data_IF_164252672508
#
_entry.id   IF_164252672508
#
_cell.length_a   1.000
_cell.length_b   1.000
_cell.length_c   1.000
_cell.angle_alpha   90.00
_cell.angle_beta   90.00
_cell.angle_gamma   90.00
#
_symmetry.space_group_name_H-M   'P 1'
#
loop_
_entity.id
_entity.type
_entity.pdbx_description
1 polymer ?
#
# COMPACT_ATOMS: atom_id res chain seq x y z
N UNK A 1 3.22 13.46 36.10
CA UNK A 1 2.68 14.04 34.61
C UNK A 1 3.40 13.75 33.49
N UNK A 2 3.63 12.78 32.85
CA UNK A 2 5.26 12.52 31.83
C UNK A 2 4.61 13.21 30.01
N UNK A 3 4.53 14.42 29.86
CA UNK A 3 4.23 15.17 28.30
C UNK A 3 5.21 13.78 27.36
N UNK A 4 4.57 12.86 26.71
CA UNK A 4 5.15 12.03 25.80
C UNK A 4 4.88 12.93 24.63
N UNK A 5 6.35 13.83 24.25
CA UNK A 5 6.66 14.14 23.01
C UNK A 5 6.14 13.13 22.00
N UNK A 6 5.16 13.45 21.44
CA UNK A 6 4.87 12.78 20.06
C UNK A 6 6.00 12.65 19.15
N UNK A 7 6.43 11.36 18.73
CA UNK A 7 7.30 11.26 18.28
C UNK A 7 7.59 11.72 16.79
N UNK A 8 8.44 12.28 16.71
CA UNK A 8 8.47 13.19 14.98
C UNK A 8 9.03 12.21 13.99
N UNK A 9 8.38 10.80 14.65
CA UNK A 9 8.97 9.76 13.10
C UNK A 9 7.77 9.80 12.29
N UNK A 10 8.60 9.63 11.13
CA UNK A 10 8.06 9.38 9.66
C UNK A 10 8.42 8.37 9.00
N UNK A 11 7.33 7.53 8.51
CA UNK A 11 8.05 6.84 7.34
C UNK A 11 9.22 6.87 6.42
N UNK A 12 9.27 8.55 6.20
CA UNK A 12 10.39 8.91 5.95
C UNK A 12 11.87 8.73 6.30
N UNK A 13 11.69 8.37 7.59
CA UNK A 13 13.49 7.71 8.17
C UNK A 13 13.85 6.11 7.84
N UNK A 14 12.62 5.74 6.94
CA UNK A 14 12.87 4.17 6.64
C UNK A 14 13.93 4.09 5.60
N UNK A 15 13.58 5.11 4.56
CA UNK A 15 14.46 5.26 3.50
C UNK A 15 15.59 5.50 3.69
N UNK A 16 16.10 4.93 3.00
CA UNK A 16 18.10 5.27 3.31
C UNK A 16 18.31 6.08 1.67
N UNK A 17 19.39 6.54 1.45
CA UNK A 17 20.35 6.65 0.20
C UNK A 17 20.29 5.51 -0.41
N UNK A 18 19.53 5.65 -1.75
CA UNK A 18 19.15 4.64 -2.66
C UNK A 18 18.08 3.56 -2.67
N UNK A 19 17.41 3.44 -1.26
CA UNK A 19 16.47 3.08 -0.96
C UNK A 19 15.11 3.44 -2.31
N UNK A 20 14.87 2.46 -3.11
CA UNK A 20 13.61 2.28 -3.69
C UNK A 20 12.19 2.61 -2.80
N UNK A 21 11.04 3.36 -3.20
CA UNK A 21 10.01 3.07 -2.70
C UNK A 21 9.66 4.55 -2.39
N UNK A 22 8.29 4.14 -2.02
CA UNK A 22 7.88 5.67 -1.29
C UNK A 22 6.75 5.58 -0.50
N UNK A 23 6.02 6.59 0.57
CA UNK A 23 5.08 6.49 0.34
C UNK A 23 3.97 8.29 0.83
N UNK A 24 3.05 7.42 0.94
CA UNK A 24 1.96 8.45 0.50
C UNK A 24 0.86 8.46 2.09
N UNK A 25 0.72 9.14 2.45
CA UNK A 25 -0.32 9.74 2.73
C UNK A 25 -1.94 10.35 2.45
N UNK A 26 -2.93 10.09 2.31
CA UNK A 26 -4.05 10.44 1.74
C UNK A 26 -4.72 11.20 1.98
N UNK A 27 -4.45 12.16 3.20
CA UNK A 27 -4.56 13.44 3.36
C UNK A 27 -4.90 15.04 2.65
N UNK A 28 -6.01 15.39 1.99
CA UNK A 28 -6.18 16.47 0.93
C UNK A 28 -4.90 17.69 0.89
N UNK A 29 -4.03 17.25 2.12
CA UNK A 29 -2.61 18.79 2.18
C UNK A 29 -1.75 17.63 1.10
N UNK A 30 -1.66 16.52 0.75
CA UNK A 30 -1.03 16.15 0.21
C UNK A 30 -1.64 15.03 -1.57
N UNK A 31 -3.04 15.41 -1.49
CA UNK A 31 -3.97 14.94 -2.62
C UNK A 31 -3.92 16.60 -4.12
N UNK A 32 -4.27 15.87 -4.82
CA UNK A 32 -4.39 17.25 -5.81
C UNK A 32 -5.27 16.38 -6.89
N UNK A 33 -6.44 17.45 -7.27
CA UNK A 33 -7.36 17.00 -8.06
C UNK A 33 -6.85 16.51 -9.83
N UNK A 34 -6.08 17.24 -10.32
CA UNK A 34 -5.10 16.63 -11.23
C UNK A 34 -4.30 16.25 -11.03
N UNK A 35 -4.09 15.48 -12.65
CA UNK A 35 -2.76 14.68 -12.79
C UNK A 35 -1.47 14.90 -12.69
N UNK A 36 -1.47 16.36 -12.57
CA UNK A 36 -0.01 17.36 -13.00
C UNK A 36 0.51 17.71 -11.66
N UNK A 37 -0.44 16.89 -10.37
CA UNK A 37 -0.07 17.63 -9.39
C UNK A 37 -0.40 19.20 -8.74
N UNK A 38 -1.81 19.75 -9.85
CA UNK A 38 -2.29 21.10 -9.67
C UNK A 38 -3.69 20.49 -9.44
N UNK A 39 -4.12 21.72 -8.77
CA UNK A 39 -5.76 22.10 -8.34
C UNK A 39 -6.04 21.31 -6.83
N UNK A 40 -6.42 22.14 -5.57
CA UNK A 40 -6.63 21.48 -4.24
C UNK A 40 -7.70 20.59 -4.27
N UNK A 41 -7.92 19.48 -3.69
CA UNK A 41 -8.81 18.42 -3.63
C UNK A 41 -9.77 18.67 -2.08
N UNK A 42 -11.14 18.63 -2.68
CA UNK A 42 -11.93 18.71 -1.04
C UNK A 42 -12.48 17.17 -1.20
N UNK A 43 -13.34 16.86 0.25
CA UNK A 43 -13.73 16.09 0.08
C UNK A 43 -14.66 15.67 -0.60
N UNK A 44 -15.49 14.49 -1.20
CA UNK A 44 -16.36 14.17 -2.26
C UNK A 44 -15.73 14.28 -4.34
N UNK A 45 -14.72 15.01 -3.64
CA UNK A 45 -13.49 15.32 -5.52
C UNK A 45 -12.78 14.18 -5.56
N UNK A 46 -12.84 13.78 -6.88
CA UNK A 46 -11.51 12.61 -7.61
C UNK A 46 -10.21 13.14 -7.21
N UNK A 47 -8.86 12.42 -7.11
CA UNK A 47 -7.61 12.47 -6.94
C UNK A 47 -7.25 11.68 -8.11
N UNK A 48 -6.53 12.56 -8.99
CA UNK A 48 -5.76 12.19 -9.95
C UNK A 48 -4.49 12.39 -9.07
N UNK A 49 -4.15 12.70 -8.31
CA UNK A 49 -2.09 13.00 -7.99
C UNK A 49 -2.11 13.22 -6.01
N UNK A 50 -1.01 12.09 -5.73
CA UNK A 50 -0.83 11.92 -4.65
C UNK A 50 0.70 12.03 -4.23
N UNK A 51 1.02 12.91 -3.67
CA UNK A 51 2.61 13.19 -3.55
C UNK A 51 3.39 12.19 -2.37
N UNK A 52 4.30 11.82 -2.90
CA UNK A 52 5.49 10.96 -2.29
C UNK A 52 6.05 11.73 -1.24
N UNK A 53 6.23 11.38 0.24
CA UNK A 53 6.21 12.17 1.47
C UNK A 53 7.77 11.28 1.67
N UNK A 54 8.33 10.04 0.95
CA UNK A 54 9.72 9.51 0.95
C UNK A 54 11.09 10.76 0.57
N UNK A 55 10.44 11.34 0.08
CA UNK A 55 12.01 12.30 -0.61
C UNK A 55 12.22 11.35 -2.46
N UNK A 56 11.51 10.17 -2.52
CA UNK A 56 11.97 9.81 -3.86
C UNK A 56 11.31 10.54 -5.19
N UNK A 57 10.66 11.24 -5.06
CA UNK A 57 10.09 11.85 -5.70
C UNK A 57 9.06 10.89 -6.51
N UNK A 58 8.50 9.43 -6.28
CA UNK A 58 7.48 8.63 -6.50
C UNK A 58 5.81 9.17 -6.41
N UNK A 59 5.50 10.50 -6.89
CA UNK A 59 4.05 10.56 -6.96
C UNK A 59 2.94 9.47 -8.16
N UNK A 60 2.24 9.52 -6.83
CA UNK A 60 0.93 8.72 -7.57
C UNK A 60 0.45 9.32 -9.11
N UNK A 61 -0.01 9.05 -9.71
CA UNK A 61 -0.73 9.64 -11.08
C UNK A 61 -2.35 8.77 -10.96
N UNK A 62 -3.10 9.92 -11.32
CA UNK A 62 -4.26 8.71 -12.31
C UNK A 62 -4.89 9.58 -13.25
N UNK A 63 -4.18 9.85 -14.65
CA UNK A 63 -4.93 10.77 -15.67
C UNK A 63 -6.15 10.75 -16.12
N UNK A 64 -6.85 10.01 -15.90
CA UNK A 64 -8.29 9.23 -16.29
C UNK A 64 -9.09 9.55 -15.50
N UNK A 65 -10.08 10.79 -15.76
CA UNK A 65 -11.22 11.05 -15.00
C UNK A 65 -11.98 10.32 -13.81
N UNK A 66 -12.50 8.82 -15.55
CA UNK A 66 -13.83 8.32 -14.33
C UNK A 66 -12.65 7.17 -13.94
N UNK A 67 -11.35 6.77 -13.18
CA UNK A 67 -10.29 5.97 -12.73
C UNK A 67 -10.14 6.29 -11.34
N UNK A 68 -10.45 7.75 -11.10
CA UNK A 68 -9.75 8.42 -10.31
C UNK A 68 -10.99 8.21 -9.23
N UNK A 69 -9.89 7.52 -7.72
CA UNK A 69 -10.58 7.17 -6.27
C UNK A 69 -11.18 8.50 -5.86
N UNK A 70 -12.15 8.42 -4.88
CA UNK A 70 -12.45 10.22 -4.09
C UNK A 70 -11.98 10.12 -3.21
N UNK A 71 -11.34 11.23 -2.66
CA UNK A 71 -11.45 11.61 -0.94
C UNK A 71 -12.46 12.13 -0.40
N UNK A 72 -12.49 10.77 0.48
CA UNK A 72 -13.44 11.11 1.80
C UNK A 72 -12.97 11.31 3.13
N UNK A 73 -13.64 11.28 3.94
CA UNK A 73 -13.34 11.62 5.78
C UNK A 73 -13.95 11.14 5.87
N UNK A 74 -14.02 10.24 6.92
CA UNK A 74 -14.99 9.23 7.74
C UNK A 74 -15.46 10.54 9.05
N UNK A 75 -16.34 10.20 9.93
CA UNK A 75 -16.63 10.77 10.78
C UNK A 75 -15.99 11.22 12.37
N UNK A 76 -15.06 10.52 12.11
CA UNK A 76 -14.42 10.72 13.50
C UNK A 76 -12.54 11.81 12.84
N UNK A 77 -13.10 12.52 11.57
CA UNK A 77 -12.17 13.18 11.03
C UNK A 77 -11.26 12.07 10.03
N UNK A 78 -10.76 11.00 9.96
CA UNK A 78 -9.16 10.87 8.74
C UNK A 78 -9.69 10.55 7.91
N UNK A 79 -9.00 10.92 7.34
CA UNK A 79 -8.99 11.05 5.66
C UNK A 79 -8.57 9.48 4.86
N UNK A 80 -9.31 9.40 3.65
CA UNK A 80 -9.38 8.37 3.07
C UNK A 80 -9.39 8.63 1.63
N UNK A 81 -8.59 7.60 0.68
CA UNK A 81 -9.25 7.73 -0.76
C UNK A 81 -9.80 6.24 -0.95
N UNK A 82 -11.48 6.75 -1.43
CA UNK A 82 -12.59 5.99 -1.44
C UNK A 82 -12.49 5.29 -3.17
N UNK A 83 -12.06 3.64 -3.09
CA UNK A 83 -12.35 2.49 -4.44
C UNK A 83 -13.59 1.84 -4.21
N UNK A 84 -14.17 2.36 -5.29
CA UNK A 84 -15.13 1.84 -6.13
C UNK A 84 -15.52 0.55 -6.26
N UNK A 85 -14.56 -0.39 -6.69
CA UNK A 85 -14.37 -1.33 -6.90
C UNK A 85 -14.58 -2.06 -8.23
N UNK A 86 -14.78 -0.48 -9.33
CA UNK A 86 -15.05 -0.92 -10.34
C UNK A 86 -14.15 -0.44 -11.40
N UNK A 87 -13.40 0.69 -11.29
CA UNK A 87 -12.43 1.29 -12.09
C UNK A 87 -11.05 2.00 -11.59
N UNK A 88 -11.29 2.29 -10.30
CA UNK A 88 -10.72 3.02 -9.41
C UNK A 88 -8.99 2.06 -8.95
N UNK A 89 -8.40 3.19 -9.32
CA UNK A 89 -7.03 3.51 -9.14
C UNK A 89 -6.14 4.61 -9.11
N UNK A 90 -4.60 4.36 -8.54
CA UNK A 90 -3.65 4.98 -8.68
C UNK A 90 -2.21 4.87 -8.86
N UNK A 91 -1.66 5.36 -9.96
CA UNK A 91 -0.28 4.24 -10.35
C UNK A 91 0.86 5.54 -9.92
N UNK A 92 1.81 4.95 -9.72
CA UNK A 92 3.37 4.92 -9.69
C UNK A 92 3.88 5.04 -10.96
N UNK A 93 4.10 5.85 -11.88
CA UNK A 93 4.76 5.64 -13.25
C UNK A 93 6.03 4.77 -13.37
N UNK A 94 6.05 3.66 -14.29
CA UNK A 94 7.72 2.87 -14.23
C UNK A 94 8.35 2.78 -13.26
N UNK A 95 8.14 1.88 -12.88
CA UNK A 95 9.25 1.27 -11.13
C UNK A 95 10.20 0.35 -11.24
N UNK A 96 11.25 -0.06 -11.28
CA UNK A 96 12.29 -0.93 -11.09
C UNK A 96 11.63 -1.97 -9.95
N UNK A 97 10.51 -2.46 -9.80
CA UNK A 97 10.03 -3.80 -8.91
C UNK A 97 11.30 -4.69 -8.89
N UNK A 98 12.41 -4.99 -9.56
CA UNK A 98 13.10 -6.04 -9.21
C UNK A 98 13.58 -5.98 -7.98
N UNK A 99 14.05 -4.27 -7.58
CA UNK A 99 14.79 -4.09 -5.86
C UNK A 99 13.43 -4.71 -4.68
N UNK A 100 12.44 -4.57 -5.13
CA UNK A 100 11.67 -4.91 -3.88
C UNK A 100 11.27 -6.46 -3.48
N UNK A 101 11.45 -7.47 -4.77
CA UNK A 101 11.34 -8.89 -4.71
C UNK A 101 12.83 -9.51 -4.44
N UNK A 102 14.35 -9.15 -4.27
CA UNK A 102 14.98 -8.67 -3.45
C UNK A 102 15.41 -8.69 -2.31
N UNK A 103 13.90 -8.30 -1.70
CA UNK A 103 14.08 -7.71 -0.69
C UNK A 103 13.03 -6.18 -0.18
N UNK A 104 11.98 -6.55 0.51
CA UNK A 104 10.84 -5.54 0.14
C UNK A 104 9.54 -5.51 1.40
N UNK A 105 9.31 -4.58 1.66
CA UNK A 105 8.57 -3.99 2.92
C UNK A 105 6.77 -3.48 2.28
N UNK A 106 6.24 -3.59 2.36
CA UNK A 106 4.56 -3.26 1.71
C UNK A 106 3.99 -3.00 2.88
N UNK A 107 3.85 -1.96 3.21
CA UNK A 107 2.86 -2.00 4.63
C UNK A 107 1.54 -0.78 3.62
N UNK A 108 0.37 -1.00 4.65
CA UNK A 108 -0.92 -0.25 3.98
C UNK A 108 -2.19 -0.54 5.08
N UNK A 109 -2.66 1.04 5.59
CA UNK A 109 -4.11 0.18 6.12
C UNK A 109 -5.35 0.38 5.33
N UNK A 110 -6.16 -0.70 5.72
CA UNK A 110 -7.44 -0.21 4.65
C UNK A 110 -8.69 -0.98 5.24
N UNK A 111 -9.47 -0.84 4.99
CA UNK A 111 -11.29 -1.10 5.08
C UNK A 111 -11.34 -1.71 3.25
N UNK A 112 -11.94 -2.99 3.80
CA UNK A 112 -12.40 -3.86 2.23
C UNK A 112 -14.14 -4.58 2.90
N UNK A 113 -14.73 -3.97 1.69
CA UNK A 113 -15.78 -4.72 1.35
C UNK A 113 -15.37 -5.71 -0.06
N UNK A 114 -15.87 -7.31 0.23
CA UNK A 114 -15.49 -8.22 -0.59
C UNK A 114 -14.13 -8.98 0.05
N UNK A 115 -14.12 -10.64 -1.00
CA UNK A 115 -12.79 -10.64 -0.89
C UNK A 115 -11.61 -10.37 -0.73
N UNK A 116 -11.86 -8.88 -1.34
CA UNK A 116 -10.02 -8.49 -1.58
C UNK A 116 -10.02 -7.03 -1.21
N UNK A 117 -8.99 -6.64 -1.16
CA UNK A 117 -8.30 -5.48 -0.04
C UNK A 117 -7.35 -5.28 -1.05
N UNK A 118 -7.49 -5.05 -2.62
CA UNK A 118 -6.25 -5.28 -3.41
C UNK A 118 -5.55 -3.51 -3.27
N UNK A 119 -4.39 -3.72 -2.32
CA UNK A 119 -3.08 -3.47 -2.14
C UNK A 119 -2.41 -3.70 -3.13
N UNK A 120 -1.41 -3.00 -3.97
CA UNK A 120 -0.58 -3.38 -5.54
C UNK A 120 -1.44 -4.21 -6.61
N UNK A 121 -1.14 -3.65 -7.26
CA UNK A 121 -1.02 -3.93 -9.30
C UNK A 121 -0.09 -4.22 -9.06
N UNK A 122 0.69 -5.44 -9.98
CA UNK A 122 1.65 -5.94 -10.88
C UNK A 122 1.34 -4.99 -11.97
N UNK A 123 3.26 -5.24 -12.01
CA UNK A 123 3.13 -4.89 -13.88
C UNK A 123 4.08 -5.74 -13.82
N UNK A 124 4.45 -6.23 -15.04
CA UNK A 124 4.96 -7.20 -15.85
C UNK A 124 5.90 -7.83 -14.75
N UNK A 125 5.35 -9.16 -15.07
CA UNK A 125 6.18 -10.09 -14.64
C UNK A 125 6.36 -10.78 -13.08
N UNK A 126 5.28 -9.61 -12.06
CA UNK A 126 5.50 -10.33 -10.38
C UNK A 126 4.37 -9.17 -10.18
N UNK A 127 3.35 -9.48 -9.16
CA UNK A 127 2.76 -8.94 -8.70
C UNK A 127 2.57 -9.44 -6.92
N UNK A 128 1.95 -8.76 -5.92
CA UNK A 128 1.65 -8.66 -4.79
C UNK A 128 -0.15 -8.70 -4.73
N UNK A 129 -0.72 -9.19 -4.29
CA UNK A 129 -2.53 -8.84 -3.88
C UNK A 129 -2.59 -9.28 -2.44
N UNK A 130 -3.14 -8.63 -1.87
CA UNK A 130 -3.87 -8.95 -0.44
C UNK A 130 -5.22 -9.27 -0.78
N UNK A 131 -5.28 -10.46 -0.60
CA UNK A 131 -7.23 -11.28 -0.29
C UNK A 131 -7.43 -10.92 1.05
N UNK A 132 -8.75 -11.14 1.25
CA UNK A 132 -9.11 -11.21 2.53
C UNK A 132 -8.49 -12.82 3.64
N UNK A 133 -8.30 -13.88 2.84
CA UNK A 133 -7.98 -15.24 2.71
C UNK A 133 -6.97 -15.84 3.42
N UNK A 134 -6.05 -14.61 2.12
CA UNK A 134 -4.54 -15.09 1.31
C UNK A 134 -4.01 -13.68 0.99
N UNK A 135 -2.22 -13.45 1.29
CA UNK A 135 -1.63 -12.61 0.13
C UNK A 135 -1.19 -13.51 -0.82
N UNK A 136 -1.43 -13.16 -1.97
CA UNK A 136 -0.60 -13.84 -3.44
C UNK A 136 0.14 -12.74 -4.13
N UNK A 137 1.67 -13.99 -3.97
CA UNK A 137 2.49 -13.64 -4.71
C UNK A 137 2.72 -14.53 -6.50
N UNK A 138 2.87 -13.60 -7.36
CA UNK A 138 3.36 -14.50 -8.26
C UNK A 138 4.16 -13.65 -9.53
N UNK A 139 4.27 -14.32 -10.46
CA UNK A 139 5.04 -13.45 -11.95
C UNK A 139 4.72 -14.71 -12.73
N UNK A 140 5.13 -13.26 -14.20
CA UNK A 140 4.29 -14.05 -15.19
C UNK A 140 5.37 -15.37 -15.72
N UNK A 141 4.87 -16.43 -15.71
CA UNK A 141 6.13 -17.59 -15.95
C UNK A 141 6.68 -18.36 -14.61
N UNK A 142 6.36 -17.91 -13.59
CA UNK A 142 6.54 -18.17 -12.13
C UNK A 142 5.42 -18.77 -11.43
N UNK A 143 5.65 -19.79 -10.54
CA UNK A 143 4.71 -20.60 -9.52
C UNK A 143 4.01 -19.50 -8.79
N UNK A 144 2.50 -19.35 -8.80
CA UNK A 144 2.32 -18.51 -7.90
C UNK A 144 2.58 -19.21 -6.72
N UNK A 145 3.08 -18.06 -5.77
CA UNK A 145 3.20 -18.43 -4.32
C UNK A 145 2.23 -17.92 -3.23
N UNK A 146 1.67 -18.56 -2.07
CA UNK A 146 1.11 -18.19 -1.47
C UNK A 146 0.71 -18.04 0.32
N UNK A 147 0.34 -16.57 0.82
CA UNK A 147 0.98 -16.54 2.25
C UNK A 147 -0.89 -16.80 2.71
N UNK A 148 -1.12 -18.05 2.79
CA UNK A 148 -2.73 -18.15 3.95
C UNK A 148 -2.83 -17.44 5.25
N UNK A 149 -3.50 -17.10 5.19
CA UNK A 149 -3.93 -16.97 6.37
C UNK A 149 -4.20 -17.50 7.67
N UNK A 150 -3.94 -17.98 8.47
CA UNK A 150 -4.25 -18.34 9.84
C UNK A 150 -6.29 -18.47 9.86
N UNK A 151 -6.46 -16.79 10.08
CA UNK A 151 -8.04 -16.43 9.69
C UNK A 151 -7.92 -15.63 8.55
N UNK A 152 -9.46 -15.20 8.32
CA UNK A 152 -9.64 -13.97 7.08
C UNK A 152 -9.68 -12.93 7.86
N UNK A 153 -9.11 -11.97 6.90
CA UNK A 153 -8.95 -10.73 7.37
C UNK A 153 -10.71 -10.68 7.70
N UNK A 154 -10.71 -9.25 8.55
CA UNK A 154 -12.26 -9.04 9.00
C UNK A 154 -12.85 -8.18 7.53
N UNK A 155 -14.24 -8.26 6.98
CA UNK A 155 -14.58 -7.34 6.56
C UNK A 155 -15.25 -6.46 7.35
N UNK A 156 -15.57 -4.88 6.46
CA UNK A 156 -15.77 -3.76 7.57
C UNK A 156 -15.25 -3.60 8.33
N UNK A 157 -14.22 -3.73 9.00
CA UNK A 157 -12.84 -3.10 10.00
C UNK A 157 -11.95 -2.41 9.41
N UNK A 158 -11.20 -1.66 9.71
CA UNK A 158 -10.12 -0.85 10.12
C UNK A 158 -8.53 -1.30 9.97
N UNK A 159 -7.87 -1.86 9.55
CA UNK A 159 -6.99 -2.81 9.68
C UNK A 159 -5.10 -2.15 9.04
N UNK A 160 -4.61 -2.90 9.57
CA UNK A 160 -3.25 -2.22 9.06
C UNK A 160 -2.98 -3.64 8.68
N UNK A 161 -2.42 -3.80 7.28
CA UNK A 161 -2.17 -5.23 6.95
C UNK A 161 -0.35 -4.51 6.08
N UNK A 162 0.77 -5.15 6.53
CA UNK A 162 2.12 -5.52 6.07
C UNK A 162 2.55 -6.50 5.78
N UNK A 163 3.58 -6.64 4.73
CA UNK A 163 3.85 -7.60 4.11
C UNK A 163 5.57 -7.72 3.83
N UNK A 164 6.60 -8.51 4.31
CA UNK A 164 8.50 -8.46 4.19
C UNK A 164 7.83 -9.82 3.44
N UNK A 165 8.53 -9.56 1.95
CA UNK A 165 9.10 -10.36 1.10
C UNK A 165 10.88 -10.33 0.47
N UNK A 166 11.45 -11.46 0.82
CA UNK A 166 12.55 -11.92 0.47
C UNK A 166 12.03 -13.35 -0.91
N UNK A 167 13.57 -13.25 -1.33
CA UNK A 167 13.46 -14.55 -2.13
C UNK A 167 13.24 -15.68 -1.46
N UNK A 168 13.62 -16.03 -0.81
CA UNK A 168 12.90 -17.15 -0.08
C UNK A 168 12.38 -17.37 1.65
N UNK A 169 11.52 -15.96 1.84
CA UNK A 169 10.25 -15.79 2.72
C UNK A 169 9.90 -15.09 2.79
N UNK A 170 8.24 -14.90 3.09
CA UNK A 170 7.35 -14.09 2.97
C UNK A 170 6.84 -14.19 4.25
N UNK A 171 5.88 -12.98 4.81
CA UNK A 171 5.41 -12.87 6.32
C UNK A 171 4.45 -11.70 6.27
N UNK A 172 3.10 -12.35 6.28
CA UNK A 172 2.63 -11.24 6.19
C UNK A 172 2.11 -10.96 7.65
N UNK A 173 1.48 -9.75 8.39
CA UNK A 173 0.95 -9.24 9.62
C UNK A 173 -0.19 -8.42 9.10
N UNK A 174 -1.54 -8.41 10.03
CA UNK A 174 -2.55 -7.84 10.55
C UNK A 174 -1.94 -6.87 12.04
N UNK A 175 -2.43 -5.98 11.96
CA UNK A 175 -2.77 -5.04 13.26
C UNK A 175 -0.92 -5.33 14.35
N UNK A 176 -0.10 -5.72 13.19
CA UNK A 176 0.96 -5.70 13.84
C UNK A 176 1.32 -7.25 14.33
N UNK A 177 0.40 -7.83 14.07
CA UNK A 177 0.36 -9.49 14.37
C UNK A 177 0.33 -10.51 13.15
N UNK A 178 1.58 -11.29 13.04
CA UNK A 178 1.85 -12.35 12.18
C UNK A 178 0.42 -13.30 11.96
N UNK A 179 0.15 -13.06 10.42
CA UNK A 179 -1.45 -13.66 9.93
C UNK A 179 -0.87 -15.36 9.18
N UNK A 180 0.17 -15.19 8.57
CA UNK A 180 0.60 -15.94 7.40
C UNK A 180 2.23 -15.61 7.19
N UNK A 181 2.93 -16.96 6.89
CA UNK A 181 4.30 -16.68 6.39
C UNK A 181 4.53 -18.28 5.97
N UNK A 182 5.41 -18.02 4.26
CA UNK A 182 5.46 -18.86 3.61
C UNK A 182 7.53 -18.88 3.16
N UNK A 183 8.20 -20.19 2.77
CA UNK A 183 9.78 -19.78 3.07
C UNK A 183 9.75 -20.41 1.69
N UNK A 184 8.90 -20.54 0.49
CA UNK A 184 9.39 -21.21 -0.53
C UNK A 184 10.14 -20.38 -1.39
N UNK A 185 11.14 -20.63 -2.40
CA UNK A 185 12.14 -20.30 -2.78
C UNK A 185 11.45 -19.52 -4.07
N UNK A 186 11.99 -18.13 -4.62
CA UNK A 186 11.32 -17.91 -5.83
C UNK A 186 12.25 -17.32 -6.54
N UNK A 187 12.09 -17.09 -7.91
CA UNK A 187 12.90 -16.70 -8.84
C UNK A 187 12.12 -15.24 -9.50
N UNK A 188 12.72 -14.62 -9.16
CA UNK A 188 12.06 -13.03 -9.76
C UNK A 188 12.18 -13.20 -11.21
N UNK A 189 10.87 -13.02 -12.49
CA UNK A 189 11.18 -12.48 -13.34
C UNK A 189 11.84 -11.32 -13.22
N UNK A 190 12.83 -11.09 -14.63
CA UNK A 190 13.28 -9.75 -14.84
C UNK A 190 11.62 -8.54 -15.35
N UNK A 191 11.74 -7.22 -14.80
CA UNK A 191 11.07 -5.97 -15.56
C UNK A 191 10.55 -5.08 -15.17
N UNK A 192 10.90 -4.17 -15.78
CA UNK A 192 9.63 -2.37 -15.11
C UNK A 192 8.83 -1.84 -15.58
N UNK A 193 7.92 -1.58 -14.28
CA UNK A 193 6.63 -1.79 -14.18
C UNK A 193 6.19 -0.66 -13.44
N UNK A 194 4.94 -0.68 -14.01
CA UNK A 194 3.89 0.48 -13.10
C UNK A 194 3.40 -0.14 -12.17
N UNK A 195 3.25 0.60 -10.83
CA UNK A 195 2.71 0.22 -9.60
C UNK A 195 1.32 0.60 -9.39
N UNK A 196 0.24 -0.26 -9.21
CA UNK A 196 -1.09 0.07 -8.96
C UNK A 196 -1.50 -0.06 -7.62
N UNK A 197 -2.03 1.12 -6.83
CA UNK A 197 -2.13 1.29 -5.93
C UNK A 197 -4.12 1.35 -6.01
N UNK A 198 -5.01 0.53 -5.42
CA UNK A 198 -6.82 0.49 -6.04
C UNK A 198 -6.88 -0.88 -6.87
N UNK A 199 -5.85 -0.72 -7.98
CA UNK A 199 -6.24 -2.40 -9.23
C UNK A 199 -4.86 -3.16 -8.91
N UNK A 200 -5.31 -4.37 -10.18
CA UNK A 200 -4.54 -5.26 -10.12
C UNK A 200 -4.63 -5.62 -11.87
N UNK A 201 -3.81 -4.69 -12.16
CA UNK A 201 -3.24 -4.98 -13.97
C UNK A 201 -4.63 -4.15 -14.70
N UNK A 202 -5.39 -2.93 -14.19
CA UNK A 202 -6.29 -2.34 -14.63
C UNK A 202 -7.73 -3.07 -15.24
N UNK A 203 -8.02 -4.79 -14.36
CA UNK A 203 -8.66 -5.73 -14.55
C UNK A 203 -9.41 -6.15 -12.79
N UNK A 204 -8.65 -6.44 -11.45
CA UNK A 204 -9.04 -6.43 -10.58
C UNK A 204 -9.42 -5.13 -9.71
N UNK A 205 -10.49 -4.58 -9.43
CA UNK A 205 -10.28 -3.75 -8.45
C UNK A 205 -10.99 -3.64 -7.17
N UNK A 206 -10.44 -2.53 -6.17
CA UNK A 206 -10.32 -2.69 -4.66
C UNK A 206 -11.74 -2.10 -4.30
N UNK A 207 -12.30 -2.83 -3.76
CA UNK A 207 -13.70 -1.99 -2.88
C UNK A 207 -13.36 -1.69 -1.44
N UNK A 208 -12.34 -0.38 -1.54
CA UNK A 208 -11.68 -0.34 0.02
C UNK A 208 -11.63 1.56 0.09
N UNK A 209 -11.33 1.28 1.51
CA UNK A 209 -11.23 2.46 1.81
C UNK A 209 -9.41 2.61 2.42
N UNK A 210 -8.77 3.50 1.84
CA UNK A 210 -7.18 3.51 2.08
C UNK A 210 -6.91 4.91 2.60
N UNK A 211 -6.48 4.73 4.19
CA UNK A 211 -5.73 6.11 4.17
C UNK A 211 -4.39 6.24 4.23
N UNK A 212 -3.73 5.28 3.75
CA UNK A 212 -2.23 5.70 3.50
C UNK A 212 -1.45 4.12 2.92
N UNK A 213 -0.64 4.51 2.60
CA UNK A 213 -0.14 3.60 1.74
C UNK A 213 1.73 3.44 1.82
N UNK A 214 2.67 2.69 1.85
CA UNK A 214 4.10 2.67 2.15
C UNK A 214 4.36 1.16 1.27
N UNK A 215 5.32 1.71 0.69
CA UNK A 215 6.66 0.17 -0.20
C UNK A 215 7.78 1.29 0.01
N UNK A 216 8.95 -0.37 0.59
CA UNK A 216 9.91 -0.07 0.82
C UNK A 216 10.77 -1.10 -0.16
N UNK A 217 11.74 -0.93 -0.78
CA UNK A 217 12.87 -1.88 -1.32
C UNK A 217 13.84 -2.24 -0.65
N UNK A 218 13.31 -2.37 1.02
CA UNK A 218 14.18 -3.79 1.40
C UNK A 218 13.51 -4.14 2.38
N UNK A 219 13.84 -5.44 3.19
CA UNK A 219 13.47 -5.65 4.80
C UNK A 219 13.31 -4.49 5.66
N UNK A 220 12.75 -3.93 6.16
CA UNK A 220 12.85 -3.23 7.46
C UNK A 220 12.77 -4.17 8.39
N UNK A 221 13.26 -3.77 10.15
CA UNK A 221 14.28 -4.72 10.87
C UNK A 221 12.22 -4.84 11.36
N UNK A 222 12.47 -5.62 12.48
CA UNK A 222 11.04 -5.60 13.11
C UNK A 222 10.66 -4.48 13.91
N UNK A 223 11.88 -3.81 14.67
CA UNK A 223 11.17 -2.33 15.03
C UNK A 223 10.91 -1.03 14.17
N UNK A 224 11.35 -1.16 12.66
CA UNK A 224 11.14 -0.36 12.38
C UNK A 224 9.37 -1.08 11.19
N UNK A 225 9.03 -1.84 11.52
CA UNK A 225 8.08 -2.31 10.77
C UNK A 225 6.80 -2.05 12.00
N UNK A 226 7.40 -2.13 13.11
CA UNK A 226 6.11 -1.94 14.69
C UNK A 226 5.90 -0.37 14.18
N UNK A 227 7.04 0.59 13.85
CA UNK A 227 6.66 1.86 13.91
C UNK A 227 5.80 2.01 12.40
N UNK A 228 6.56 1.39 11.56
CA UNK A 228 5.39 2.01 10.24
C UNK A 228 3.85 1.36 10.35
N UNK A 229 3.52 0.41 11.12
CA UNK A 229 2.28 -0.18 11.81
C UNK A 229 1.47 1.08 12.18
N UNK A 230 1.86 0.76 13.65
CA UNK A 230 1.60 2.07 14.42
C UNK A 230 1.62 3.51 13.77
N UNK A 231 2.26 3.97 13.23
CA UNK A 231 1.89 5.36 12.04
C UNK A 231 0.80 5.32 11.43
N UNK A 232 1.06 4.16 10.54
CA UNK A 232 -0.23 3.41 9.74
C UNK A 232 -1.59 3.74 10.49
N UNK A 233 -1.55 2.85 11.47
CA UNK A 233 -2.67 2.91 12.39
C UNK A 233 -3.18 3.98 12.86
N UNK A 234 -2.62 4.95 12.95
CA UNK A 234 -3.09 6.69 13.32
C UNK A 234 -3.74 7.07 12.35
N UNK A 235 -3.06 6.52 11.13
CA UNK A 235 -4.00 7.57 9.84
C UNK A 235 -5.00 6.77 9.30
N UNK A 236 -5.36 5.11 10.11
CA UNK A 236 -6.72 4.88 10.10
C UNK A 236 -7.35 4.97 11.20
N UNK A 237 -7.45 5.59 12.24
CA UNK A 237 -7.82 5.77 13.54
C UNK A 237 -7.95 4.68 14.48
N UNK A 238 -7.17 3.40 14.09
CA UNK A 238 -7.05 2.56 14.79
C UNK A 238 -5.62 2.67 15.83
N UNK A 239 -5.96 1.78 16.62
CA UNK A 239 -4.95 1.55 17.87
C UNK A 239 -4.01 -0.11 17.48
N UNK A 240 -2.48 -0.22 18.25
CA UNK A 240 -1.67 -1.49 17.80
C UNK A 240 -1.70 -1.43 19.18
#
# INVERSE_FOLDING_TARGET
>A
MLTVLADDWTPARLFRPGDAGGFWDFHPQYCRQNSDGTGAVAVGQPVGWVKDLSGNGNHLVQATSAKKPVLRQDPSGYFYLDFDGVDDHIDLAAYDLLKFLNGGTLAFSALGQYDDITALGACCSNWLQVYRHQVKYGGNNAAIDYVNYQSPLPSNEMIVVSVQSSLSSRVARKNGVQIGANTNTFTPAGNVATVSVGSYQDYRYSNCNMPAYCLISRLVTGAELTRLEHWLARRAGITL
#
